data_IF_331794859302
#
_entry.id   IF_331794859302
#
_cell.length_a   1.000
_cell.length_b   1.000
_cell.length_c   1.000
_cell.angle_alpha   90.00
_cell.angle_beta   90.00
_cell.angle_gamma   90.00
#
_symmetry.space_group_name_H-M   'P 1'
#
loop_
_entity.id
_entity.type
_entity.pdbx_description
1 polymer ?
#
# COMPACT_ATOMS: atom_id res chain seq x y z
N UNK A 1 14.93 1.76 10.36
CA UNK A 1 15.16 3.43 11.06
C UNK A 1 14.61 2.96 12.61
N UNK A 2 15.16 3.23 13.34
CA UNK A 2 14.80 3.52 14.82
C UNK A 2 13.54 4.77 14.97
N UNK A 3 13.07 4.74 15.58
CA UNK A 3 12.16 6.17 16.32
C UNK A 3 12.90 7.23 16.10
N UNK A 4 12.80 8.13 16.60
CA UNK A 4 13.36 9.60 16.96
C UNK A 4 13.93 9.73 18.25
N UNK A 5 15.14 9.60 18.41
CA UNK A 5 16.09 9.59 19.50
C UNK A 5 16.20 8.08 20.09
N UNK A 6 15.61 6.81 19.24
CA UNK A 6 16.50 5.55 19.82
C UNK A 6 17.92 5.37 18.79
N UNK A 7 18.42 4.92 20.08
CA UNK A 7 20.27 4.32 19.07
C UNK A 7 19.81 3.28 18.90
N UNK A 8 19.05 2.29 18.88
CA UNK A 8 18.50 0.74 18.62
C UNK A 8 17.70 0.78 16.97
N UNK A 9 17.91 0.27 16.23
CA UNK A 9 17.26 0.33 14.98
C UNK A 9 15.87 -0.58 15.29
N UNK A 10 14.36 -0.02 15.38
CA UNK A 10 13.55 -0.83 15.21
C UNK A 10 13.05 -2.70 14.70
N UNK A 11 13.86 -2.99 14.62
CA UNK A 11 14.22 -4.46 13.90
C UNK A 11 14.94 -5.11 14.95
N UNK A 12 16.14 -4.16 15.73
CA UNK A 12 16.39 -5.20 16.43
C UNK A 12 15.89 -4.91 18.21
N UNK A 13 14.81 -4.09 18.01
CA UNK A 13 13.91 -4.28 19.20
C UNK A 13 13.05 -4.72 19.17
N UNK A 14 12.75 -5.48 17.98
CA UNK A 14 11.11 -6.46 18.02
C UNK A 14 11.92 -7.49 18.42
N UNK A 15 13.26 -7.92 17.67
CA UNK A 15 13.99 -9.69 18.84
C UNK A 15 13.93 -9.60 19.93
N UNK A 16 14.27 -7.98 20.52
CA UNK A 16 14.09 -8.10 22.02
C UNK A 16 12.92 -8.49 22.81
N UNK A 17 12.25 -7.85 21.87
CA UNK A 17 10.66 -8.42 22.58
C UNK A 17 9.74 -9.48 21.91
N UNK A 18 10.51 -10.59 21.49
CA UNK A 18 9.79 -11.90 20.62
C UNK A 18 8.66 -11.63 19.60
N UNK A 19 8.65 -10.53 18.71
CA UNK A 19 8.11 -10.35 17.39
C UNK A 19 8.13 -11.07 16.57
N UNK A 20 8.03 -12.28 16.31
CA UNK A 20 7.98 -13.29 15.22
C UNK A 20 7.69 -12.84 13.78
N UNK A 21 6.79 -11.95 13.87
CA UNK A 21 6.02 -12.06 12.43
C UNK A 21 5.94 -10.07 12.01
N UNK A 22 6.85 -10.04 12.20
CA UNK A 22 7.09 -8.40 11.65
C UNK A 22 6.44 -7.54 10.25
N UNK A 23 5.26 -6.31 10.56
CA UNK A 23 4.59 -6.08 9.31
C UNK A 23 5.09 -4.63 9.36
N UNK A 24 6.13 -4.25 7.94
CA UNK A 24 6.55 -3.25 7.95
C UNK A 24 6.24 -2.24 7.10
N UNK A 25 5.39 -1.15 8.23
CA UNK A 25 4.58 0.13 7.54
C UNK A 25 5.42 1.26 6.98
N UNK A 26 5.16 1.56 5.96
CA UNK A 26 6.26 2.51 5.18
C UNK A 26 6.13 3.75 5.52
N UNK A 27 4.80 4.24 6.18
CA UNK A 27 5.00 5.68 6.21
C UNK A 27 4.65 6.38 5.30
N UNK A 28 3.36 6.39 4.79
CA UNK A 28 2.68 7.32 3.54
C UNK A 28 3.38 8.51 3.96
N UNK A 29 3.48 9.15 3.12
CA UNK A 29 3.77 10.68 2.78
C UNK A 29 3.37 11.19 2.00
N UNK A 30 2.77 12.32 1.90
CA UNK A 30 1.81 13.52 1.02
C UNK A 30 2.72 13.25 0.02
N UNK A 31 1.68 13.71 -0.89
CA UNK A 31 2.26 13.79 -2.60
C UNK A 31 2.50 14.93 -2.70
N UNK A 32 3.74 14.89 -3.62
CA UNK A 32 4.90 15.90 -3.09
C UNK A 32 5.69 16.40 -2.07
N UNK A 33 4.93 15.46 -1.03
CA UNK A 33 6.47 15.14 -0.19
C UNK A 33 7.33 13.85 0.49
N UNK A 34 7.73 13.73 -0.66
CA UNK A 34 8.24 12.40 -0.60
C UNK A 34 7.71 10.57 -0.42
N UNK A 35 6.16 11.19 -1.29
CA UNK A 35 5.23 9.28 -1.87
C UNK A 35 6.20 8.93 -2.32
N UNK A 36 7.43 9.36 -3.61
CA UNK A 36 8.01 8.42 -4.52
C UNK A 36 8.63 7.46 -3.38
N UNK A 37 9.63 7.98 -2.52
CA UNK A 37 10.39 7.52 -1.77
C UNK A 37 9.98 6.42 -0.60
N UNK A 38 9.13 7.11 0.06
CA UNK A 38 7.54 6.01 0.55
C UNK A 38 7.38 4.68 -0.46
N UNK A 39 6.54 4.84 -1.48
CA UNK A 39 6.56 3.87 -2.36
C UNK A 39 7.50 3.20 -2.84
N UNK A 40 8.98 3.77 -3.13
CA UNK A 40 10.09 2.89 -3.51
C UNK A 40 10.91 1.91 -2.32
N UNK A 41 10.35 2.66 -1.06
CA UNK A 41 10.87 1.52 0.42
C UNK A 41 9.75 0.35 0.23
N UNK A 42 8.59 0.22 0.09
CA UNK A 42 7.81 -0.88 -0.13
C UNK A 42 9.21 -1.89 -0.87
N UNK A 43 9.22 -1.61 -2.40
CA UNK A 43 10.11 -2.66 -2.64
C UNK A 43 11.82 -2.87 -2.24
N UNK A 44 12.26 -1.82 -1.31
CA UNK A 44 13.90 -2.37 -0.78
C UNK A 44 13.57 -2.50 0.60
N UNK A 45 12.62 -2.89 0.91
CA UNK A 45 12.07 -3.49 2.79
C UNK A 45 12.07 -4.82 1.67
N UNK A 46 11.51 -5.22 1.37
CA UNK A 46 11.18 -6.45 0.31
C UNK A 46 12.45 -7.03 -0.12
N UNK A 47 13.27 -6.50 -0.99
CA UNK A 47 14.20 -6.61 -1.82
C UNK A 47 15.62 -7.07 -0.48
N UNK A 48 15.51 -6.22 0.16
CA UNK A 48 16.89 -6.07 1.53
C UNK A 48 16.64 -7.07 2.42
N UNK A 49 15.32 -7.16 3.32
CA UNK A 49 15.08 -7.40 4.60
C UNK A 49 14.39 -8.75 4.11
N UNK A 50 13.64 -9.09 2.99
CA UNK A 50 12.69 -9.83 2.81
C UNK A 50 11.44 -10.06 3.87
N UNK A 51 11.09 -8.88 4.79
CA UNK A 51 9.86 -8.62 5.29
C UNK A 51 8.61 -8.23 4.79
N UNK A 52 7.67 -8.60 4.91
CA UNK A 52 6.51 -8.01 4.34
C UNK A 52 6.54 -6.86 4.54
N UNK A 53 6.03 -5.71 3.85
CA UNK A 53 5.81 -4.27 3.64
C UNK A 53 4.34 -3.60 2.75
N UNK A 54 3.82 -2.95 3.93
CA UNK A 54 2.66 -2.16 3.34
C UNK A 54 2.35 -0.66 4.33
N UNK A 55 1.58 -0.37 3.93
CA UNK A 55 1.04 1.03 5.14
C UNK A 55 -0.44 1.74 4.35
N UNK A 56 -0.91 2.94 4.95
CA UNK A 56 -1.59 3.24 4.83
C UNK A 56 -1.36 4.60 3.72
N UNK A 57 -1.75 3.90 2.39
CA UNK A 57 -1.43 5.08 1.18
C UNK A 57 -2.33 6.12 1.04
N UNK A 58 -3.54 5.71 1.54
CA UNK A 58 -4.71 6.72 1.25
C UNK A 58 -4.25 8.09 1.77
N UNK A 59 -3.40 8.18 2.73
CA UNK A 59 -3.26 9.28 3.86
C UNK A 59 -2.06 10.23 2.73
N UNK A 60 -1.43 9.23 1.50
CA UNK A 60 -0.72 10.12 0.48
C UNK A 60 -1.72 11.01 -0.34
N UNK A 61 -2.91 11.04 -0.72
CA UNK A 61 -4.02 11.67 -1.17
C UNK A 61 -4.63 12.24 -0.60
N UNK A 62 -4.97 12.23 0.62
CA UNK A 62 -5.68 12.95 1.85
C UNK A 62 -4.89 13.98 2.23
N UNK A 63 -3.82 14.08 2.52
CA UNK A 63 -2.90 14.70 2.76
C UNK A 63 -2.47 16.17 1.62
N UNK A 64 -2.62 15.29 0.20
CA UNK A 64 -1.91 16.10 -0.94
C UNK A 64 -2.96 17.40 -0.97
N UNK A 65 -2.23 18.63 -0.76
CA UNK A 65 -2.86 19.94 -1.36
C UNK A 65 -3.81 20.24 -2.01
N UNK A 66 -3.15 20.10 -3.52
CA UNK A 66 -3.93 20.24 -4.79
C UNK A 66 -5.17 19.42 -4.73
N UNK A 67 -5.51 18.16 -4.09
CA UNK A 67 -6.36 17.29 -4.22
C UNK A 67 -7.54 18.30 -3.22
N UNK A 68 -6.96 18.73 -1.61
CA UNK A 68 -7.30 19.57 -0.87
C UNK A 68 -8.54 20.65 -1.65
N UNK A 69 -7.74 21.44 -2.35
CA UNK A 69 -8.27 22.37 -2.83
C UNK A 69 -9.42 22.38 -4.00
N UNK A 70 -8.39 21.12 -4.77
CA UNK A 70 -9.87 20.48 -6.07
C UNK A 70 -11.29 20.33 -5.54
N UNK A 71 -11.35 20.00 -4.51
CA UNK A 71 -12.40 19.08 -3.96
C UNK A 71 -13.77 20.00 -3.06
N UNK A 72 -13.16 21.23 -3.10
CA UNK A 72 -13.82 22.65 -2.48
C UNK A 72 -14.10 23.45 -3.88
N UNK A 73 -13.49 23.63 -4.84
CA UNK A 73 -13.86 24.19 -6.34
C UNK A 73 -14.63 23.70 -7.34
N UNK A 74 -14.43 21.76 -7.64
CA UNK A 74 -15.50 20.95 -8.22
C UNK A 74 -16.48 20.52 -7.00
N UNK A 75 -17.79 20.37 -7.25
CA UNK A 75 -19.14 19.77 -6.79
C UNK A 75 -19.35 18.06 -6.68
N UNK A 76 -18.25 17.26 -7.50
CA UNK A 76 -18.35 16.19 -8.23
C UNK A 76 -17.00 15.76 -7.64
N UNK A 77 -16.36 16.26 -7.17
CA UNK A 77 -15.03 15.75 -6.95
C UNK A 77 -15.08 15.54 -5.93
N UNK A 78 -15.78 14.74 -4.90
CA UNK A 78 -16.14 14.13 -3.92
C UNK A 78 -16.42 12.85 -4.06
N UNK A 79 -17.45 12.52 -5.52
CA UNK A 79 -18.34 11.35 -6.05
C UNK A 79 -17.39 11.24 -6.76
N UNK A 80 -16.92 11.61 -7.84
CA UNK A 80 -15.99 11.19 -8.62
C UNK A 80 -14.30 11.07 -9.02
N UNK A 81 -13.94 12.22 -8.65
CA UNK A 81 -12.47 12.44 -8.76
C UNK A 81 -11.90 11.83 -7.37
N UNK A 82 -12.19 12.35 -5.90
CA UNK A 82 -11.66 11.58 -5.09
C UNK A 82 -11.46 10.37 -5.00
N UNK A 83 -12.87 9.44 -5.10
CA UNK A 83 -12.34 8.01 -5.45
C UNK A 83 -11.03 7.44 -6.19
N UNK A 84 -10.91 8.02 -7.24
CA UNK A 84 -9.81 6.89 -7.62
C UNK A 84 -8.82 7.45 -7.67
N UNK A 85 -8.62 8.78 -7.10
CA UNK A 85 -7.52 9.35 -6.57
C UNK A 85 -6.73 8.63 -5.39
N UNK A 86 -7.68 7.98 -4.23
CA UNK A 86 -7.68 7.80 -3.01
C UNK A 86 -7.08 6.46 -2.84
N UNK A 87 -8.08 5.60 -3.69
CA UNK A 87 -7.91 4.47 -3.94
C UNK A 87 -6.70 4.11 -5.02
N UNK A 88 -6.48 4.63 -5.66
CA UNK A 88 -5.33 4.55 -7.10
C UNK A 88 -3.73 4.88 -5.72
N UNK A 89 -4.00 5.10 -4.37
CA UNK A 89 -2.52 5.10 -3.87
C UNK A 89 -2.01 3.94 -3.33
N UNK A 90 -3.23 3.04 -3.04
CA UNK A 90 -3.27 1.41 -2.67
C UNK A 90 -3.01 1.09 -3.42
N UNK A 91 -3.44 0.88 -4.98
CA UNK A 91 -3.25 0.22 -5.95
C UNK A 91 -1.66 0.54 -6.83
N UNK A 92 -0.86 1.71 -6.52
CA UNK A 92 0.43 2.04 -6.69
C UNK A 92 0.81 1.08 -6.11
N UNK A 93 0.94 1.22 -4.81
CA UNK A 93 1.69 0.44 -3.38
C UNK A 93 1.60 -1.02 -4.07
N UNK A 94 0.10 -1.36 -4.09
CA UNK A 94 0.33 -2.84 -4.04
C UNK A 94 1.21 -3.53 -5.80
N UNK A 95 1.17 -2.86 -6.45
CA UNK A 95 1.54 -3.01 -7.58
C UNK A 95 3.25 -2.83 -7.37
N UNK A 96 3.33 -1.92 -6.34
CA UNK A 96 4.72 -2.06 -6.01
C UNK A 96 5.44 -3.08 -5.13
N UNK A 97 4.29 -3.76 -4.82
CA UNK A 97 4.89 -5.13 -4.32
C UNK A 97 4.25 -4.89 -2.94
N UNK A 98 3.47 -3.95 -2.20
CA UNK A 98 2.84 -4.21 -0.85
C UNK A 98 2.46 -5.19 -0.77
N UNK A 99 2.21 -6.13 0.56
CA UNK A 99 2.11 -6.95 1.16
C UNK A 99 0.38 -6.79 1.81
N UNK A 100 0.60 -5.49 2.27
CA UNK A 100 -1.15 -5.17 3.09
C UNK A 100 -0.98 -3.50 2.80
N UNK A 101 -2.40 -3.04 2.74
CA UNK A 101 -3.27 -1.96 2.12
C UNK A 101 -3.93 -1.31 3.57
N UNK A 102 -3.42 -0.06 4.21
CA UNK A 102 -4.37 0.49 5.17
C UNK A 102 -5.32 1.62 4.15
N UNK A 103 -6.46 0.91 3.91
CA UNK A 103 -7.26 1.47 2.42
C UNK A 103 -7.67 2.90 2.85
N UNK A 104 -7.87 3.27 3.99
CA UNK A 104 -8.70 4.54 4.67
C UNK A 104 -10.17 4.02 4.77
N UNK A 105 -10.88 4.97 4.32
CA UNK A 105 -12.19 4.70 5.28
C UNK A 105 -12.78 3.32 4.97
N UNK A 106 -13.89 3.08 6.04
CA UNK A 106 -14.53 1.58 5.49
C UNK A 106 -15.63 1.38 4.69
N UNK A 107 -15.96 2.88 4.53
CA UNK A 107 -17.20 3.16 3.73
C UNK A 107 -16.40 3.05 1.60
N UNK A 108 -15.01 2.80 1.41
CA UNK A 108 -14.33 2.41 0.34
C UNK A 108 -14.40 0.94 0.35
N UNK A 109 -15.26 0.65 0.96
CA UNK A 109 -14.78 -1.34 0.61
C UNK A 109 -15.48 -1.69 -0.88
N UNK A 110 -16.38 -0.85 -1.06
CA UNK A 110 -17.32 -1.81 -1.97
C UNK A 110 -16.43 -0.98 -3.46
N UNK A 111 -15.71 -0.19 -3.27
CA UNK A 111 -14.83 0.47 -4.41
C UNK A 111 -13.32 -0.12 -4.13
N UNK A 112 -12.73 -0.69 -3.17
CA UNK A 112 -11.43 -0.68 -3.25
C UNK A 112 -11.43 -2.16 -3.18
N UNK A 113 -12.03 -3.28 -2.82
CA UNK A 113 -12.23 -4.39 -2.56
C UNK A 113 -12.10 -5.31 -4.34
N UNK A 114 -12.84 -4.62 -5.11
CA UNK A 114 -12.72 -5.08 -6.72
C UNK A 114 -11.60 -4.47 -7.59
N UNK A 115 -10.99 -3.11 -6.70
CA UNK A 115 -9.48 -2.89 -7.66
C UNK A 115 -8.44 -3.56 -7.19
N UNK A 116 -8.30 -4.30 -5.91
CA UNK A 116 -6.98 -4.51 -5.51
C UNK A 116 -7.80 -6.07 -5.23
N UNK A 117 -8.74 -6.50 -6.49
CA UNK A 117 -8.78 -8.10 -6.77
C UNK A 117 -8.24 -8.05 -8.00
N UNK A 118 -8.52 -7.09 -8.97
CA UNK A 118 -8.46 -7.32 -10.21
C UNK A 118 -6.41 -6.84 -10.14
N UNK A 119 -5.63 -6.04 -9.70
CA UNK A 119 -4.52 -5.94 -8.96
C UNK A 119 -3.69 -7.44 -8.35
N UNK A 120 -4.60 -7.92 -7.54
CA UNK A 120 -3.98 -9.16 -7.49
C UNK A 120 -3.86 -10.57 -8.88
N UNK A 121 -5.26 -10.48 -9.53
CA UNK A 121 -5.22 -11.18 -10.80
C UNK A 121 -4.08 -10.90 -11.73
N UNK A 122 -3.47 -9.71 -12.18
CA UNK A 122 -2.66 -8.82 -12.72
C UNK A 122 -0.90 -9.52 -12.05
N UNK A 123 -1.22 -9.76 -11.01
CA UNK A 123 0.13 -10.12 -10.12
C UNK A 123 0.09 -11.11 -10.13
N UNK A 124 -0.90 -11.82 -10.13
CA UNK A 124 -0.62 -13.57 -10.52
C UNK A 124 -0.52 -13.84 -11.43
N UNK A 125 -0.62 -13.40 -12.80
CA UNK A 125 -0.53 -13.58 -14.17
C UNK A 125 0.93 -13.38 -13.94
N UNK A 126 1.50 -12.33 -13.87
CA UNK A 126 2.87 -11.90 -14.27
C UNK A 126 3.78 -12.87 -13.19
N UNK A 127 3.36 -13.37 -11.86
CA UNK A 127 4.03 -14.31 -11.12
C UNK A 127 3.80 -15.69 -11.98
N UNK A 128 3.34 -16.22 -12.73
CA UNK A 128 3.35 -16.85 -13.89
C UNK A 128 3.92 -16.85 -15.02
N UNK A 129 3.78 -15.71 -15.25
CA UNK A 129 5.19 -15.89 -16.48
C UNK A 129 6.44 -15.59 -16.17
N UNK A 130 6.44 -15.40 -14.90
CA UNK A 130 8.32 -15.32 -14.36
C UNK A 130 8.48 -16.96 -13.65
N UNK A 131 7.69 -17.94 -13.55
CA UNK A 131 7.84 -19.55 -13.75
C UNK A 131 7.47 -19.45 -12.20
N UNK A 132 6.78 -18.62 -11.44
CA UNK A 132 6.15 -18.74 -10.22
C UNK A 132 4.87 -18.90 -9.64
N UNK A 133 4.21 -19.36 -8.79
CA UNK A 133 3.00 -19.80 -8.67
C UNK A 133 1.94 -19.25 -7.36
N UNK A 134 1.23 -18.98 -7.33
CA UNK A 134 0.01 -18.37 -6.27
C UNK A 134 0.16 -19.56 -5.43
N UNK A 135 0.43 -18.99 -4.05
CA UNK A 135 0.35 -20.34 -2.85
C UNK A 135 -0.87 -20.54 -2.02
N UNK A 136 -1.34 -18.90 -1.95
CA UNK A 136 -2.78 -19.38 -1.15
C UNK A 136 -3.85 -20.15 -2.29
N UNK A 137 -5.24 -20.90 -1.75
CA UNK A 137 -5.92 -21.80 -1.87
C UNK A 137 -6.85 -20.96 -2.31
N UNK A 138 -6.90 -19.50 -1.81
CA UNK A 138 -8.16 -18.92 -1.71
C UNK A 138 -7.20 -17.60 -2.36
N UNK A 139 -7.48 -17.15 -3.78
CA UNK A 139 -6.62 -16.39 -4.67
C UNK A 139 -7.91 -15.28 -5.65
N UNK A 140 -7.58 -14.47 -5.90
CA UNK A 140 -8.52 -13.93 -6.43
C UNK A 140 -8.46 -14.47 -7.92
N UNK A 141 -7.52 -14.53 -8.85
CA UNK A 141 -7.31 -15.54 -10.01
C UNK A 141 -8.44 -17.01 -9.88
N UNK A 142 -8.29 -17.74 -8.50
CA UNK A 142 -9.00 -18.63 -8.86
C UNK A 142 -10.37 -18.68 -8.43
N UNK A 143 -11.05 -17.61 -8.39
CA UNK A 143 -12.04 -17.11 -7.98
C UNK A 143 -13.17 -16.60 -8.42
N UNK A 144 -12.06 -15.38 -9.40
CA UNK A 144 -13.03 -14.29 -10.09
C UNK A 144 -12.72 -14.67 -11.33
N UNK A 145 -11.85 -15.20 -11.69
CA UNK A 145 -11.33 -16.02 -12.84
C UNK A 145 -11.88 -17.50 -13.56
#
# INVERSE_FOLDING_TARGET
MGGTGQAKVMLDVSKYVVLTSPLVDVAATPLGAGAGATIRSVLAIKGRLGLPAGGGFHNMASAWDWMKKYRKEDPDAKAESWPPVDIGTNLVAQIMGANFLLYGPIENVKRVFPAVAMVDIMLAETAKDLGLTTLAEVHPIKKLV
#
